data_IF_849718662514
#
_entry.id   IF_849718662514
#
_cell.length_a   1.000
_cell.length_b   1.000
_cell.length_c   1.000
_cell.angle_alpha   90.00
_cell.angle_beta   90.00
_cell.angle_gamma   90.00
#
_symmetry.space_group_name_H-M   'P 1'
#
loop_
_entity.id
_entity.type
_entity.pdbx_description
1 polymer ?
#
# COMPACT_ATOMS: atom_id res chain seq x y z
N UNK A 1 -6.16 15.93 -13.85
CA UNK A 1 -6.74 16.67 -12.78
C UNK A 1 -6.51 16.00 -11.61
N UNK A 2 -5.41 16.87 -11.23
CA UNK A 2 -4.89 16.81 -9.84
C UNK A 2 -6.19 16.54 -8.64
N UNK A 3 -6.18 15.91 -7.21
CA UNK A 3 -7.51 16.09 -6.32
C UNK A 3 -5.99 17.26 -5.78
N UNK A 4 -6.60 18.04 -5.14
CA UNK A 4 -5.59 19.20 -4.20
C UNK A 4 -6.08 18.21 -2.69
N UNK A 5 -5.17 17.65 -1.66
CA UNK A 5 -5.87 17.28 -0.05
C UNK A 5 -6.72 17.51 0.22
N UNK A 6 -7.34 19.08 -0.21
CA UNK A 6 -8.98 19.55 0.42
C UNK A 6 -9.85 18.83 0.08
N UNK A 7 -9.72 18.14 -1.11
CA UNK A 7 -11.56 17.69 -1.77
C UNK A 7 -11.28 16.09 -0.72
N UNK A 8 -10.32 15.55 0.29
CA UNK A 8 -9.96 14.35 0.80
C UNK A 8 -10.80 14.48 2.13
N UNK A 9 -11.37 15.81 2.60
CA UNK A 9 -11.55 15.85 4.18
C UNK A 9 -13.01 15.99 4.56
N UNK A 10 -13.56 15.08 4.78
CA UNK A 10 -15.31 15.05 5.04
C UNK A 10 -15.67 15.63 6.03
N UNK A 11 -16.75 16.44 5.30
CA UNK A 11 -17.40 17.59 5.77
C UNK A 11 -18.30 17.36 7.43
N UNK A 12 -17.95 16.29 8.18
CA UNK A 12 -17.87 15.88 9.73
C UNK A 12 -16.47 16.52 10.19
N UNK A 13 -15.57 16.25 9.66
CA UNK A 13 -14.51 16.64 10.96
C UNK A 13 -14.33 17.90 10.52
N UNK A 14 -14.11 18.02 12.41
CA UNK A 14 -13.67 19.65 12.78
C UNK A 14 -12.08 19.91 12.74
N UNK A 15 -12.16 20.53 11.31
CA UNK A 15 -10.92 21.13 10.75
C UNK A 15 -9.84 21.96 11.39
N UNK A 16 -10.34 22.55 12.94
CA UNK A 16 -9.80 23.30 13.80
C UNK A 16 -8.72 21.96 14.68
N UNK A 17 -9.12 20.88 14.93
CA UNK A 17 -8.34 19.80 15.39
C UNK A 17 -7.18 19.46 14.67
N UNK A 18 -7.78 19.37 13.52
CA UNK A 18 -6.29 18.83 12.57
C UNK A 18 -5.15 19.54 12.99
N UNK A 19 -4.08 18.72 13.38
CA UNK A 19 -2.68 19.34 13.36
C UNK A 19 -2.38 20.56 12.37
N UNK A 20 -1.98 21.87 12.91
CA UNK A 20 -1.85 22.48 12.01
C UNK A 20 -0.52 22.51 11.36
N UNK A 21 -0.54 21.94 9.87
CA UNK A 21 0.10 20.87 9.32
C UNK A 21 1.50 22.58 9.07
N UNK A 22 2.69 22.79 9.61
CA UNK A 22 3.08 23.55 9.04
C UNK A 22 4.23 22.12 8.67
N UNK A 23 4.15 21.04 8.08
CA UNK A 23 5.02 19.80 7.47
C UNK A 23 5.32 21.30 6.48
N UNK A 24 6.59 21.24 6.43
CA UNK A 24 7.47 21.57 5.00
C UNK A 24 7.13 20.58 3.92
N UNK A 25 6.78 21.30 3.01
CA UNK A 25 6.10 19.80 1.92
C UNK A 25 7.49 18.96 1.66
N UNK A 26 7.12 17.82 1.82
CA UNK A 26 8.23 16.78 1.63
C UNK A 26 7.35 16.08 0.46
N UNK A 27 8.93 15.60 -0.54
CA UNK A 27 8.44 14.44 -1.76
C UNK A 27 8.73 13.74 -1.60
N UNK A 28 8.58 12.52 -1.48
CA UNK A 28 8.79 11.22 -1.40
C UNK A 28 8.74 9.97 -2.81
N UNK A 29 10.12 9.86 -3.18
CA UNK A 29 10.26 9.30 -4.14
C UNK A 29 10.56 8.13 -3.83
N UNK A 30 10.03 6.67 -4.41
CA UNK A 30 10.34 5.12 -4.69
C UNK A 30 10.95 4.99 -5.53
N UNK A 31 12.34 4.19 -6.17
CA UNK A 31 12.86 3.72 -7.23
C UNK A 31 12.69 2.16 -6.58
N UNK A 32 12.44 1.36 -7.61
CA UNK A 32 12.40 -0.17 -7.40
C UNK A 32 13.12 -0.98 -8.63
N UNK A 33 13.87 -1.81 -8.22
CA UNK A 33 14.35 -2.37 -9.31
C UNK A 33 14.33 -3.29 -10.14
N UNK A 34 14.20 -3.08 -11.12
CA UNK A 34 13.38 -4.21 -12.41
C UNK A 34 14.42 -5.70 -12.57
N UNK A 35 14.15 -6.67 -13.04
CA UNK A 35 14.89 -7.56 -13.71
C UNK A 35 13.76 -7.80 -14.71
N UNK A 36 13.75 -7.97 -16.08
CA UNK A 36 13.47 -8.58 -17.20
C UNK A 36 11.79 -7.95 -17.01
N UNK A 37 11.80 -6.19 -16.63
CA UNK A 37 10.60 -5.25 -17.05
C UNK A 37 9.92 -5.91 -15.74
N UNK A 38 10.11 -6.50 -14.53
CA UNK A 38 9.10 -6.93 -13.20
C UNK A 38 10.41 -6.48 -11.93
N UNK A 39 8.98 -5.89 -10.90
CA UNK A 39 9.68 -5.41 -9.94
C UNK A 39 10.15 -6.18 -8.95
N UNK A 40 11.46 -5.98 -8.43
CA UNK A 40 11.99 -6.74 -7.58
C UNK A 40 11.54 -6.17 -6.29
N UNK A 41 10.92 -6.62 -5.07
CA UNK A 41 10.58 -6.40 -4.22
C UNK A 41 11.27 -5.65 -2.71
N UNK A 42 12.25 -6.51 -2.89
CA UNK A 42 13.18 -6.15 -1.82
C UNK A 42 14.49 -5.61 -2.13
N UNK A 43 14.05 -4.98 -3.38
CA UNK A 43 15.93 -3.89 -4.22
C UNK A 43 15.14 -2.29 -4.23
N UNK A 44 14.90 -1.80 -3.42
CA UNK A 44 14.35 0.05 -3.78
C UNK A 44 15.59 0.80 -2.86
N UNK A 45 15.37 1.83 -3.52
CA UNK A 45 15.89 3.02 -2.86
C UNK A 45 14.92 4.09 -2.76
N UNK A 46 14.89 4.69 -1.93
CA UNK A 46 13.95 5.84 -1.10
C UNK A 46 14.45 7.33 -1.32
N UNK A 47 13.91 8.36 -2.17
CA UNK A 47 15.20 9.96 -1.70
C UNK A 47 13.45 10.76 -1.07
N UNK A 48 13.85 11.30 -0.39
CA UNK A 48 12.94 12.62 0.02
C UNK A 48 13.64 13.53 -0.08
N UNK A 49 12.70 14.53 -0.90
CA UNK A 49 13.26 15.90 -1.30
C UNK A 49 12.10 16.91 -0.37
N UNK A 50 12.90 18.37 -0.01
CA UNK A 50 12.13 19.04 0.54
C UNK A 50 11.54 19.77 -0.65
N UNK A 51 10.25 19.81 -0.88
CA UNK A 51 9.16 20.58 -1.37
C UNK A 51 9.00 21.88 -1.59
N UNK A 52 9.97 22.75 -0.69
CA UNK A 52 9.56 23.77 -1.25
C UNK A 52 11.07 24.33 -2.05
N UNK A 53 12.20 23.65 -2.00
CA UNK A 53 13.73 23.87 -2.46
C UNK A 53 13.70 22.90 -3.43
N UNK A 54 13.33 21.50 -3.49
CA UNK A 54 13.57 20.95 -4.57
C UNK A 54 14.60 19.70 -4.20
N UNK A 55 15.45 20.15 -3.29
CA UNK A 55 16.85 19.42 -2.46
C UNK A 55 16.49 18.29 -2.07
N UNK A 56 17.21 17.10 -2.46
CA UNK A 56 17.63 15.80 -1.13
C UNK A 56 17.71 16.16 -0.50
N UNK A 57 17.08 15.81 1.07
CA UNK A 57 17.17 15.82 2.29
C UNK A 57 17.54 14.36 2.96
N UNK A 58 16.96 13.54 2.30
CA UNK A 58 17.70 11.81 2.58
C UNK A 58 17.48 11.09 1.15
N UNK A 59 18.39 9.71 1.61
CA UNK A 59 18.42 8.93 0.46
C UNK A 59 18.73 7.77 1.57
N UNK A 60 17.64 6.29 1.03
CA UNK A 60 18.07 5.30 2.01
C UNK A 60 18.12 4.39 0.49
N UNK A 61 18.73 3.42 0.79
CA UNK A 61 19.50 2.17 0.08
C UNK A 61 18.52 0.93 0.80
N UNK A 62 17.40 0.28 0.44
CA UNK A 62 17.01 -0.60 0.69
C UNK A 62 17.13 -2.05 0.64
N UNK A 63 17.92 -1.89 -0.01
CA UNK A 63 18.74 -3.60 -0.65
C UNK A 63 19.57 -4.29 0.29
N UNK A 64 18.70 -5.19 0.98
CA UNK A 64 19.20 -6.00 2.49
C UNK A 64 19.65 -7.24 1.92
N UNK A 65 19.95 -7.65 0.50
CA UNK A 65 20.21 -8.94 -0.11
C UNK A 65 21.30 -9.11 -0.87
N UNK A 66 22.48 -10.27 -0.68
CA UNK A 66 23.33 -10.73 -1.52
C UNK A 66 23.20 -10.68 -3.08
N UNK A 67 23.78 -10.48 -4.02
CA UNK A 67 23.53 -10.68 -5.42
C UNK A 67 22.82 -11.98 -5.65
N UNK A 68 22.06 -11.97 -5.98
CA UNK A 68 21.02 -13.45 -6.27
C UNK A 68 20.81 -13.38 -7.85
N UNK A 69 20.82 -14.52 -8.96
CA UNK A 69 20.88 -14.48 -10.45
C UNK A 69 19.29 -14.99 -10.06
N UNK A 70 18.41 -14.09 -10.49
CA UNK A 70 16.72 -14.01 -10.60
C UNK A 70 16.20 -14.74 -11.61
N UNK A 71 15.48 -15.35 -11.63
CA UNK A 71 15.08 -16.66 -12.03
C UNK A 71 13.97 -15.76 -13.94
N UNK A 72 14.09 -16.28 -14.72
CA UNK A 72 12.94 -15.70 -16.09
C UNK A 72 11.86 -16.59 -15.71
N UNK A 73 11.31 -15.05 -16.06
CA UNK A 73 9.50 -14.72 -15.96
C UNK A 73 8.92 -16.22 -16.88
N UNK A 74 9.17 -16.96 -16.91
CA UNK A 74 8.56 -18.19 -18.24
C UNK A 74 8.04 -18.89 -17.35
N UNK A 75 6.98 -19.58 -18.02
CA UNK A 75 6.18 -20.79 -17.73
C UNK A 75 5.59 -20.33 -15.87
N UNK A 76 5.40 -19.04 -16.06
CA UNK A 76 4.31 -18.32 -14.82
C UNK A 76 2.77 -18.83 -14.96
N UNK A 77 1.96 -19.03 -14.11
CA UNK A 77 0.68 -18.68 -13.92
C UNK A 77 -0.03 -17.49 -14.64
N UNK A 78 -1.32 -17.77 -15.25
CA UNK A 78 -1.64 -16.70 -15.23
C UNK A 78 -2.47 -15.78 -14.36
N UNK A 79 -2.34 -15.00 -14.59
CA UNK A 79 -3.35 -13.55 -13.85
C UNK A 79 -4.49 -13.91 -13.28
N UNK A 80 -5.29 -14.71 -14.24
CA UNK A 80 -6.64 -15.42 -13.70
C UNK A 80 -6.67 -16.55 -12.61
N UNK A 81 -5.64 -17.40 -12.75
CA UNK A 81 -5.42 -18.50 -11.99
C UNK A 81 -5.03 -17.93 -11.02
N UNK A 82 -4.12 -16.77 -11.20
CA UNK A 82 -2.98 -15.98 -9.53
C UNK A 82 -4.57 -15.53 -8.72
N UNK A 83 -5.09 -14.55 -9.54
CA UNK A 83 -6.82 -13.78 -8.79
C UNK A 83 -7.65 -15.53 -8.54
N UNK A 84 -8.01 -16.24 -8.84
CA UNK A 84 -8.82 -17.47 -8.13
C UNK A 84 -8.08 -17.54 -7.13
N UNK A 85 -6.64 -18.35 -6.96
CA UNK A 85 -5.96 -18.40 -5.93
C UNK A 85 -6.15 -17.61 -4.60
N UNK A 86 -5.58 -16.52 -5.23
CA UNK A 86 -5.91 -15.24 -4.28
C UNK A 86 -7.57 -15.11 -3.66
N UNK A 87 -8.66 -15.15 -3.95
CA UNK A 87 -9.89 -15.02 -3.24
C UNK A 87 -10.00 -15.98 -2.49
N UNK A 88 -9.80 -17.53 -3.00
CA UNK A 88 -9.90 -18.36 -2.41
C UNK A 88 -8.97 -18.17 -1.20
N UNK A 89 -8.02 -18.04 -0.78
CA UNK A 89 -7.05 -17.92 -0.12
C UNK A 89 -7.58 -16.57 0.82
N UNK A 90 -7.90 -15.99 0.72
CA UNK A 90 -8.43 -14.32 1.07
C UNK A 90 -9.83 -14.36 1.34
N UNK A 91 -10.68 -15.17 2.15
CA UNK A 91 -12.00 -14.87 2.09
C UNK A 91 -12.50 -13.61 2.32
N UNK A 92 -13.51 -12.90 1.90
CA UNK A 92 -14.23 -11.79 2.12
C UNK A 92 -15.23 -11.72 3.13
N UNK A 93 -15.26 -10.90 3.78
CA UNK A 93 -16.30 -10.76 5.30
C UNK A 93 -16.99 -9.73 4.91
N UNK A 94 -18.27 -9.65 5.41
CA UNK A 94 -18.44 -8.92 5.91
C UNK A 94 -18.45 -7.73 7.17
N UNK A 95 -18.82 -6.62 7.53
CA UNK A 95 -17.64 -5.86 7.94
C UNK A 95 -18.80 -4.46 8.11
N UNK A 96 -18.85 -4.23 9.54
CA UNK A 96 -19.30 -2.65 9.39
C UNK A 96 -18.19 -2.08 10.03
N UNK A 97 -18.06 -0.62 9.25
CA UNK A 97 -17.15 0.39 9.04
C UNK A 97 -17.83 1.63 9.90
N UNK A 98 -17.20 1.90 11.18
CA UNK A 98 -17.45 3.31 11.70
C UNK A 98 -16.22 4.40 10.89
N UNK A 99 -16.61 5.55 9.95
CA UNK A 99 -15.87 6.47 9.20
C UNK A 99 -14.77 7.28 10.74
N UNK A 100 -13.72 7.42 10.40
CA UNK A 100 -12.70 8.34 11.36
C UNK A 100 -11.86 8.69 10.69
N UNK A 101 -11.24 9.71 10.30
CA UNK A 101 -10.42 10.91 9.79
C UNK A 101 -9.54 10.91 10.98
N UNK A 102 -8.65 10.97 10.79
CA UNK A 102 -7.40 11.13 11.54
C UNK A 102 -7.70 11.97 13.47
N UNK A 103 -8.38 10.58 13.54
CA UNK A 103 -9.02 9.95 15.22
C UNK A 103 -10.02 10.76 15.55
N UNK A 104 -10.91 11.64 14.88
CA UNK A 104 -12.01 11.85 14.44
C UNK A 104 -13.07 10.88 14.17
N UNK A 105 -14.10 10.58 14.70
CA UNK A 105 -14.95 9.77 14.18
C UNK A 105 -16.68 10.66 14.28
N UNK A 106 -16.91 10.17 12.85
CA UNK A 106 -18.56 10.42 12.59
C UNK A 106 -19.26 10.99 13.40
N UNK A 107 -19.89 11.89 14.09
CA UNK A 107 -20.88 12.25 15.04
C UNK A 107 -22.25 11.65 15.23
N UNK A 108 -22.68 11.10 14.17
CA UNK A 108 -23.74 9.82 13.83
C UNK A 108 -23.36 9.22 12.54
N UNK A 109 -23.96 7.87 12.42
CA UNK A 109 -23.92 6.97 11.19
C UNK A 109 -25.24 8.04 10.34
N UNK A 110 -24.72 8.84 8.89
CA UNK A 110 -25.49 8.99 8.12
C UNK A 110 -26.21 7.73 7.75
N UNK A 111 -27.26 6.86 8.02
CA UNK A 111 -27.48 5.28 7.73
C UNK A 111 -26.52 4.08 8.12
N UNK A 112 -25.76 4.33 9.01
CA UNK A 112 -25.56 3.27 10.47
C UNK A 112 -24.65 2.00 9.42
N UNK A 113 -23.38 2.54 9.73
CA UNK A 113 -21.73 1.72 9.47
C UNK A 113 -22.07 1.35 7.70
N UNK A 114 -21.19 1.85 6.93
CA UNK A 114 -20.40 1.43 5.71
C UNK A 114 -20.46 -0.30 5.71
N UNK A 115 -21.32 -0.82 4.87
CA UNK A 115 -21.30 -2.35 5.02
C UNK A 115 -19.94 -2.28 3.48
N UNK A 116 -19.31 -2.91 4.08
CA UNK A 116 -17.69 -2.98 3.25
C UNK A 116 -17.43 -4.52 3.23
N UNK A 117 -16.96 -5.26 2.41
CA UNK A 117 -16.20 -6.63 1.94
C UNK A 117 -15.21 -6.49 2.37
N UNK A 118 -14.57 -6.93 3.73
CA UNK A 118 -12.96 -6.94 4.27
C UNK A 118 -12.54 -8.11 3.68
N UNK A 119 -11.30 -7.89 2.78
CA UNK A 119 -10.77 -8.92 2.73
C UNK A 119 -9.40 -9.58 4.31
N UNK A 120 -9.35 -10.81 4.83
CA UNK A 120 -8.42 -10.84 5.76
C UNK A 120 -7.46 -11.11 4.72
N UNK A 121 -6.36 -10.50 4.61
CA UNK A 121 -5.11 -10.94 3.77
C UNK A 121 -3.87 -11.60 5.09
N UNK A 122 -3.50 -12.21 4.46
CA UNK A 122 -2.58 -13.02 5.26
C UNK A 122 -1.43 -12.82 4.64
N UNK A 123 -0.37 -12.30 5.51
CA UNK A 123 0.89 -11.92 4.94
C UNK A 123 1.62 -12.94 3.96
N UNK A 124 1.59 -12.98 2.96
CA UNK A 124 2.39 -13.90 1.78
C UNK A 124 2.27 -13.36 0.57
N UNK A 125 2.53 -14.45 -0.01
CA UNK A 125 2.44 -14.27 -1.90
C UNK A 125 1.92 -15.11 -2.54
N UNK A 126 1.37 -15.59 -4.20
CA UNK A 126 1.47 -16.65 -4.94
C UNK A 126 2.43 -16.84 -5.58
N UNK A 127 2.83 -18.15 -5.61
CA UNK A 127 4.35 -18.39 -5.61
C UNK A 127 3.81 -18.41 -7.61
N UNK A 128 4.67 -17.85 -8.55
CA UNK A 128 4.27 -17.51 -9.85
C UNK A 128 4.50 -18.44 -10.51
N UNK A 129 5.25 -19.97 -10.17
CA UNK A 129 5.14 -21.23 -10.44
C UNK A 129 4.34 -22.09 -10.47
N UNK A 130 4.07 -22.33 -8.90
CA UNK A 130 2.57 -23.06 -8.49
C UNK A 130 1.30 -22.51 -8.76
N UNK A 131 1.13 -21.35 -8.48
CA UNK A 131 -0.05 -20.52 -8.20
C UNK A 131 -0.79 -21.08 -7.24
N UNK A 132 0.12 -21.42 -5.87
CA UNK A 132 -0.03 -21.69 -4.77
C UNK A 132 0.07 -20.44 -3.53
N UNK A 133 -0.30 -20.47 -2.66
CA UNK A 133 -0.06 -19.20 -1.80
C UNK A 133 0.36 -19.92 -0.92
N UNK A 134 1.95 -18.71 -0.39
CA UNK A 134 2.67 -18.90 0.79
C UNK A 134 2.49 -18.03 1.72
N UNK A 135 2.49 -18.34 2.83
CA UNK A 135 2.00 -17.58 3.98
C UNK A 135 3.57 -17.69 4.75
N UNK A 136 3.63 -16.27 5.15
CA UNK A 136 4.80 -15.78 5.75
C UNK A 136 4.81 -15.94 7.62
N UNK A 137 5.08 -16.59 8.05
CA UNK A 137 4.81 -16.63 9.19
C UNK A 137 6.53 -15.84 9.99
N UNK A 138 5.98 -14.65 11.08
CA UNK A 138 6.66 -14.00 11.84
C UNK A 138 7.41 -15.15 12.77
N UNK A 139 8.63 -15.09 12.93
CA UNK A 139 9.81 -15.58 14.03
C UNK A 139 9.65 -14.06 14.77
#
# INVERSE_FOLDING_TARGET
MSLTQEDSIPGWVDRSKLAGDEQRPECYFTFTRTHQGIPVSDRSYSVNVDGLTGRVTAFHDRNSGSPVTLPDSKNVVTAEAAKAEFLQSNPLRLVYTWPEYCGQKAPKPPSGLHTGLRLRCKRGYIDALTGKTVTLEMN
#
